data_IF_804546265037
#
_entry.id   IF_804546265037
#
_cell.length_a   1.000
_cell.length_b   1.000
_cell.length_c   1.000
_cell.angle_alpha   90.00
_cell.angle_beta   90.00
_cell.angle_gamma   90.00
#
_symmetry.space_group_name_H-M   'P 1'
#
loop_
_entity.id
_entity.type
_entity.pdbx_description
1 polymer ?
#
# COMPACT_ATOMS: atom_id res chain seq x y z
N UNK A 1 13.67 2.39 10.39
CA UNK A 1 14.38 2.03 8.89
C UNK A 1 13.22 2.27 8.14
N UNK A 2 12.70 3.01 7.67
CA UNK A 2 11.42 3.26 7.21
C UNK A 2 11.60 3.05 5.61
N UNK A 3 11.75 1.97 5.50
CA UNK A 3 11.38 1.15 3.75
C UNK A 3 10.21 0.56 3.58
N UNK A 4 10.31 0.71 2.31
CA UNK A 4 8.87 -0.74 1.79
C UNK A 4 9.75 -1.82 1.96
N UNK A 5 9.00 -2.63 1.81
CA UNK A 5 9.50 -4.69 1.66
C UNK A 5 10.43 -4.47 -0.12
N UNK A 6 9.63 -3.74 -1.07
CA UNK A 6 9.79 -3.35 -2.45
C UNK A 6 11.50 -2.67 -2.43
N UNK A 7 11.47 -1.51 -1.57
CA UNK A 7 12.79 -0.73 -1.29
C UNK A 7 14.06 -1.21 -0.92
N UNK A 8 13.52 -2.44 0.28
CA UNK A 8 14.71 -3.16 0.80
C UNK A 8 15.13 -4.07 -0.08
N UNK A 9 14.20 -5.00 -1.19
CA UNK A 9 15.09 -5.82 -2.20
C UNK A 9 15.56 -5.15 -3.03
N UNK A 10 14.95 -3.66 -3.41
CA UNK A 10 15.71 -3.28 -4.64
C UNK A 10 17.25 -2.63 -4.04
N UNK A 11 17.08 -2.49 -3.01
CA UNK A 11 18.39 -2.15 -2.05
C UNK A 11 19.45 -3.21 -1.67
N UNK A 12 18.96 -4.23 -1.83
CA UNK A 12 19.61 -5.88 -1.84
C UNK A 12 20.25 -6.19 -3.14
N UNK A 13 19.42 -5.92 -4.02
CA UNK A 13 19.58 -5.93 -5.89
C UNK A 13 21.00 -5.03 -6.19
N UNK A 14 20.58 -3.89 -6.03
CA UNK A 14 21.91 -2.71 -5.52
C UNK A 14 23.35 -3.83 -5.51
N UNK A 15 23.37 -4.47 -4.39
CA UNK A 15 24.40 -4.86 -3.84
C UNK A 15 24.77 -6.52 -4.16
N UNK A 16 23.58 -6.91 -4.98
CA UNK A 16 23.50 -7.89 -5.93
C UNK A 16 23.61 -9.45 -4.38
N UNK A 17 22.81 -8.97 -3.95
CA UNK A 17 22.58 -10.12 -2.35
C UNK A 17 21.31 -10.09 -2.85
N UNK A 18 20.98 -11.37 -3.45
CA UNK A 18 20.48 -12.62 -4.35
C UNK A 18 19.15 -12.93 -2.75
N UNK A 19 19.75 -13.62 -1.48
CA UNK A 19 19.21 -13.65 -0.70
C UNK A 19 18.48 -12.41 0.48
N UNK A 20 18.94 -11.67 0.59
CA UNK A 20 18.16 -10.47 0.98
C UNK A 20 17.24 -10.13 0.29
N UNK A 21 17.58 -9.86 -1.56
CA UNK A 21 16.37 -9.30 -1.84
C UNK A 21 15.59 -10.29 -1.88
N UNK A 22 15.53 -11.69 -1.95
CA UNK A 22 14.39 -12.58 -1.62
C UNK A 22 13.45 -12.55 -0.16
N UNK A 23 14.54 -12.45 0.68
CA UNK A 23 14.32 -12.01 2.14
C UNK A 23 13.91 -10.93 2.14
N UNK A 24 13.87 -10.29 2.29
CA UNK A 24 12.87 -8.43 2.12
C UNK A 24 11.54 -9.01 1.67
N UNK A 25 10.84 -9.08 0.26
CA UNK A 25 10.32 -9.43 0.03
C UNK A 25 8.89 -10.92 0.42
N UNK A 26 9.62 -11.56 1.39
CA UNK A 26 9.07 -13.11 1.50
C UNK A 26 8.59 -12.29 3.25
N UNK A 27 9.47 -11.30 4.03
CA UNK A 27 9.27 -10.86 5.37
C UNK A 27 8.44 -10.02 5.36
N UNK A 28 8.78 -9.03 4.08
CA UNK A 28 7.26 -7.72 3.72
C UNK A 28 5.92 -8.94 3.73
N UNK A 29 5.84 -9.96 3.30
CA UNK A 29 4.04 -10.97 2.98
C UNK A 29 4.21 -11.32 4.00
N UNK A 30 4.81 -11.88 4.98
CA UNK A 30 4.60 -12.87 6.16
C UNK A 30 4.48 -11.37 7.19
N UNK A 31 4.84 -10.13 7.40
CA UNK A 31 4.41 -9.32 7.98
C UNK A 31 3.11 -8.76 7.52
N UNK A 32 2.55 -8.46 6.47
CA UNK A 32 1.00 -8.56 6.36
C UNK A 32 0.07 -9.68 6.25
N UNK A 33 0.25 -10.92 6.20
CA UNK A 33 -0.13 -11.93 6.37
C UNK A 33 -0.82 -12.31 8.15
N UNK A 34 0.43 -12.09 8.86
CA UNK A 34 0.87 -12.33 10.64
C UNK A 34 -0.35 -11.16 10.88
N UNK A 35 -0.49 -10.19 10.65
CA UNK A 35 -1.19 -8.80 10.95
C UNK A 35 -2.51 -8.99 11.38
N UNK A 36 -2.58 -8.79 12.52
CA UNK A 36 -4.35 -9.22 13.43
C UNK A 36 -5.50 -9.09 12.65
N UNK A 37 -5.19 -7.43 12.01
CA UNK A 37 -6.68 -7.10 11.04
C UNK A 37 -7.13 -7.74 9.31
N UNK A 38 -5.57 -8.47 8.81
CA UNK A 38 -5.31 -8.93 7.78
C UNK A 38 -6.49 -10.40 7.56
N UNK A 39 -6.99 -10.82 7.21
CA UNK A 39 -7.42 -10.01 5.55
C UNK A 39 -7.90 -8.48 6.04
N UNK A 40 -7.77 -7.92 4.28
CA UNK A 40 -9.31 -6.81 4.38
C UNK A 40 -10.46 -7.01 4.30
N UNK A 41 -11.39 -6.25 4.95
CA UNK A 41 -12.46 -6.29 4.10
C UNK A 41 -13.29 -5.20 3.63
N UNK A 42 -14.51 -5.46 3.35
CA UNK A 42 -14.82 -4.57 2.71
C UNK A 42 -15.77 -3.29 3.34
N UNK A 43 -15.47 -2.31 3.36
CA UNK A 43 -15.47 -0.63 3.74
C UNK A 43 -14.47 -0.61 5.04
N UNK A 44 -13.33 -1.54 4.78
CA UNK A 44 -11.75 -0.93 5.06
C UNK A 44 -11.59 0.57 4.32
N UNK A 45 -10.85 1.32 5.02
CA UNK A 45 -10.28 2.47 4.56
C UNK A 45 -8.88 2.35 4.68
N UNK A 46 -7.94 2.72 3.42
CA UNK A 46 -6.63 2.42 3.56
C UNK A 46 -6.03 3.89 3.03
N UNK A 47 -5.06 4.41 3.62
CA UNK A 47 -4.66 6.12 3.66
C UNK A 47 -3.28 5.70 3.23
N UNK A 48 -2.80 5.96 2.08
CA UNK A 48 -1.61 6.31 1.88
C UNK A 48 -0.71 7.38 2.01
N UNK A 49 0.55 7.71 2.73
CA UNK A 49 0.73 8.97 2.87
C UNK A 49 2.35 8.66 1.99
N UNK A 50 2.67 9.78 1.16
CA UNK A 50 3.94 9.75 0.12
C UNK A 50 4.59 11.08 0.59
N UNK A 51 5.67 11.32 1.49
CA UNK A 51 6.51 12.09 1.68
C UNK A 51 6.83 13.31 0.33
N UNK A 52 7.11 14.87 0.56
CA UNK A 52 7.56 15.44 -0.84
C UNK A 52 8.61 14.86 -1.21
N UNK A 53 8.75 14.64 -2.39
CA UNK A 53 10.26 14.35 -3.33
C UNK A 53 10.48 15.28 -4.44
N UNK A 54 11.70 15.60 -4.56
CA UNK A 54 11.85 16.82 -5.56
C UNK A 54 11.19 17.94 -5.47
N UNK A 55 10.25 17.74 -6.24
CA UNK A 55 9.76 19.29 -7.11
C UNK A 55 8.06 18.58 -6.63
N UNK A 56 7.60 17.38 -5.99
CA UNK A 56 6.54 16.33 -5.71
C UNK A 56 6.03 17.11 -4.16
N UNK A 57 5.00 17.74 -3.83
CA UNK A 57 4.19 18.09 -2.49
C UNK A 57 4.49 16.88 -1.76
N UNK A 58 4.26 16.58 -0.45
CA UNK A 58 3.57 15.31 0.25
C UNK A 58 2.13 14.96 -0.34
N UNK A 59 1.78 13.81 -0.67
CA UNK A 59 0.90 13.45 -1.15
C UNK A 59 0.21 12.65 -0.46
N UNK A 60 -1.49 12.60 -0.36
CA UNK A 60 -1.97 11.72 0.48
C UNK A 60 -3.20 10.99 -0.74
N UNK A 61 -3.46 9.44 -0.69
CA UNK A 61 -4.56 8.74 -1.47
C UNK A 61 -5.33 7.99 -0.26
N UNK A 62 -6.84 8.11 -0.20
CA UNK A 62 -7.69 7.65 0.60
C UNK A 62 -8.05 6.93 -0.73
N UNK A 63 -8.48 4.92 0.13
CA UNK A 63 -9.18 4.28 -0.64
C UNK A 63 -9.89 3.51 0.25
N UNK A 64 -11.39 2.96 -0.25
CA UNK A 64 -11.94 2.26 0.37
C UNK A 64 -11.83 0.54 -0.64
N UNK A 65 -11.62 -0.16 0.24
CA UNK A 65 -11.78 -1.58 -0.06
C UNK A 65 -13.36 -1.86 -0.33
N UNK A 66 -13.80 -2.25 -1.91
CA UNK A 66 -15.47 -3.03 -2.32
C UNK A 66 -15.09 -3.97 -2.51
N UNK A 67 -16.62 -4.35 -2.92
CA UNK A 67 -16.57 -5.67 -3.66
C UNK A 67 -17.05 -5.08 -5.03
N UNK A 68 -16.45 -5.58 -6.13
CA UNK A 68 -16.65 -5.45 -7.31
C UNK A 68 -18.06 -6.17 -7.96
N UNK A 69 -18.14 -6.25 -9.63
CA UNK A 69 -19.27 -6.97 -9.65
C UNK A 69 -19.32 -8.60 -9.70
N UNK A 70 -17.91 -9.09 -9.27
CA UNK A 70 -17.54 -10.64 -9.11
C UNK A 70 -17.36 -11.15 -7.97
N UNK A 71 -17.93 -10.17 -7.07
CA UNK A 71 -17.68 -9.95 -5.33
C UNK A 71 -16.30 -9.95 -5.03
N UNK A 72 -15.15 -10.09 -5.82
CA UNK A 72 -13.97 -9.51 -5.70
C UNK A 72 -13.25 -8.28 -4.86
N UNK A 73 -12.59 -8.72 -3.81
CA UNK A 73 -11.95 -7.53 -3.07
C UNK A 73 -11.32 -6.56 -3.93
N UNK A 74 -11.37 -5.24 -4.22
CA UNK A 74 -10.92 -4.23 -4.78
C UNK A 74 -10.45 -3.38 -3.96
N UNK A 75 -9.37 -2.05 -4.64
CA UNK A 75 -9.29 -0.33 -3.67
C UNK A 75 -9.93 0.58 -4.73
N UNK A 76 -11.39 1.29 -4.44
CA UNK A 76 -11.33 2.09 -4.74
C UNK A 76 -11.09 3.89 -4.29
N UNK A 77 -10.30 4.38 -5.43
CA UNK A 77 -9.84 5.81 -4.39
C UNK A 77 -11.14 6.92 -4.67
N UNK A 78 -11.17 7.41 -3.13
CA UNK A 78 -12.19 8.37 -2.70
C UNK A 78 -11.95 9.59 -2.99
N UNK A 79 -10.63 10.15 -2.50
CA UNK A 79 -9.43 11.17 -2.55
C UNK A 79 -8.02 10.98 -2.43
N UNK A 80 -7.94 12.37 -3.11
CA UNK A 80 -6.47 12.44 -2.86
C UNK A 80 -5.72 13.67 -3.50
N UNK A 81 -4.16 14.13 -2.66
CA UNK A 81 -3.78 15.33 -2.73
C UNK A 81 -3.15 15.64 -3.85
N UNK A 82 -2.92 14.78 -4.94
CA UNK A 82 -2.25 15.29 -5.93
C UNK A 82 -2.52 16.47 -6.72
N UNK A 83 -1.48 17.40 -6.76
CA UNK A 83 -1.59 18.88 -7.48
C UNK A 83 -2.18 18.26 -8.70
N UNK A 84 -2.81 19.46 -9.82
CA UNK A 84 -3.66 19.10 -10.72
C UNK A 84 -3.34 18.56 -11.96
N UNK A 85 -1.96 19.01 -11.83
CA UNK A 85 -0.65 18.70 -13.00
C UNK A 85 -0.39 17.20 -13.03
N UNK A 86 -0.70 16.77 -11.75
CA UNK A 86 -0.29 15.01 -11.42
C UNK A 86 -1.70 14.51 -11.80
N UNK A 87 -2.54 15.17 -10.90
CA UNK A 87 -4.37 13.90 -10.78
C UNK A 87 -4.32 12.63 -11.79
N UNK A 88 -3.88 12.84 -12.53
CA UNK A 88 -3.95 11.78 -13.85
C UNK A 88 -3.42 10.43 -13.02
N UNK A 89 -2.09 11.17 -11.86
CA UNK A 89 -1.37 9.86 -11.73
C UNK A 89 -1.61 9.08 -10.42
N UNK A 90 -2.79 9.67 -9.94
CA UNK A 90 -3.44 8.97 -8.68
C UNK A 90 -4.19 7.92 -9.14
N UNK A 91 -4.58 6.83 -7.85
CA UNK A 91 -5.15 5.60 -7.85
C UNK A 91 -4.81 4.58 -8.41
N UNK A 92 -3.11 4.64 -8.52
CA UNK A 92 -2.40 3.43 -9.28
C UNK A 92 -2.76 1.87 -8.23
N UNK A 93 -3.35 2.24 -7.09
CA UNK A 93 -3.19 0.92 -6.35
C UNK A 93 -4.60 0.97 -6.51
N UNK A 94 -5.94 1.44 -7.32
CA UNK A 94 -6.90 1.24 -7.72
C UNK A 94 -7.18 0.63 -9.25
N UNK A 95 -6.40 0.44 -9.71
CA UNK A 95 -6.22 -0.01 -11.42
C UNK A 95 -5.33 -1.25 -10.99
N UNK A 96 -3.86 -1.55 -10.42
CA UNK A 96 -3.43 -2.39 -10.16
C UNK A 96 -3.53 -3.51 -8.85
N UNK A 97 -4.51 -3.34 -8.34
CA UNK A 97 -4.97 -4.70 -6.92
C UNK A 97 -5.02 -5.90 -7.37
N UNK A 98 -4.16 -6.47 -6.40
CA UNK A 98 -4.29 -7.96 -6.88
C UNK A 98 -5.97 -8.24 -6.18
N UNK A 99 -6.33 -9.18 -6.99
CA UNK A 99 -7.95 -9.57 -6.45
C UNK A 99 -7.40 -10.66 -5.18
N UNK A 100 -8.23 -10.33 -4.19
CA UNK A 100 -8.53 -10.98 -3.10
C UNK A 100 -7.24 -10.30 -2.11
N UNK A 101 -6.87 -9.62 -2.27
CA UNK A 101 -4.92 -9.22 -1.21
C UNK A 101 -5.55 -7.64 -1.64
N UNK A 102 -6.30 -6.60 -1.81
CA UNK A 102 -6.15 -4.99 -1.82
C UNK A 102 -5.29 -4.78 -1.25
N UNK A 103 -4.54 -5.29 -0.16
CA UNK A 103 -3.91 -4.62 0.77
C UNK A 103 -2.31 -4.72 0.34
N UNK A 104 -2.23 -6.40 -0.31
CA UNK A 104 -0.53 -6.66 -0.99
C UNK A 104 0.14 -5.23 -1.45
N UNK A 105 -0.32 -5.02 -2.93
CA UNK A 105 0.26 -4.39 -3.47
C UNK A 105 0.87 -3.15 -2.53
N UNK A 106 -0.35 -1.41 -1.94
CA UNK A 106 0.40 -1.12 -1.45
C UNK A 106 1.22 -1.07 0.15
N UNK A 107 1.14 -2.05 0.87
CA UNK A 107 2.11 -2.54 1.40
C UNK A 107 3.42 -3.09 1.02
N UNK A 108 3.79 -3.80 0.04
CA UNK A 108 4.57 -4.02 -0.35
C UNK A 108 5.45 -2.79 -1.27
N UNK A 109 5.00 -1.43 -1.80
CA UNK A 109 5.60 -0.68 -2.47
C UNK A 109 5.16 0.55 -1.87
N UNK A 110 4.51 0.74 -0.86
CA UNK A 110 4.34 1.82 -0.33
C UNK A 110 5.46 1.28 1.25
N UNK A 111 4.96 0.28 1.51
CA UNK A 111 5.46 -0.31 3.30
C UNK A 111 4.40 0.23 4.29
N UNK A 112 4.52 -0.27 5.41
CA UNK A 112 3.65 -0.59 6.36
C UNK A 112 3.64 0.83 7.11
N UNK A 113 4.90 1.67 7.39
CA UNK A 113 4.77 2.83 7.96
C UNK A 113 4.50 4.10 7.08
N UNK A 114 3.78 4.34 6.05
CA UNK A 114 3.29 5.02 5.01
C UNK A 114 1.43 4.62 4.91
N UNK A 115 1.26 3.47 5.47
CA UNK A 115 -0.35 2.91 5.33
C UNK A 115 -0.90 3.26 6.49
N UNK A 116 -2.05 3.91 6.88
CA UNK A 116 -2.93 3.98 7.65
C UNK A 116 -4.64 3.49 7.20
N UNK A 117 -4.64 2.01 8.08
CA UNK A 117 -6.09 1.48 7.63
C UNK A 117 -6.65 1.27 8.99
N UNK A 118 -8.25 1.99 8.35
CA UNK A 118 -9.40 1.97 9.49
C UNK A 118 -10.24 1.11 9.14
N UNK A 119 -11.07 0.62 9.89
CA UNK A 119 -11.98 -0.05 9.91
C UNK A 119 -13.10 -0.52 11.07
N UNK A 120 -14.54 0.28 10.63
CA UNK A 120 -15.49 0.33 11.71
C UNK A 120 -15.29 1.84 12.34
N UNK A 121 -15.00 2.57 11.41
CA UNK A 121 -13.79 4.12 12.22
C UNK A 121 -12.57 4.16 13.10
N UNK A 122 -12.38 3.27 13.13
CA UNK A 122 -10.90 2.66 13.88
C UNK A 122 -10.18 2.58 13.69
N UNK A 123 -8.91 3.07 14.16
CA UNK A 123 -7.34 2.82 12.94
C UNK A 123 -6.97 1.14 13.61
N UNK A 124 -6.55 0.55 12.75
CA UNK A 124 -6.13 -0.78 12.96
C UNK A 124 -4.63 -0.94 13.16
N UNK A 125 -4.44 -0.18 11.96
CA UNK A 125 -3.12 0.15 11.41
C UNK A 125 -3.06 1.53 11.58
N UNK A 126 -1.28 2.36 12.16
CA UNK A 126 -1.14 3.34 11.60
C UNK A 126 0.31 3.07 11.28
N UNK A 127 0.49 3.41 10.27
CA UNK A 127 1.95 3.48 10.09
C UNK A 127 2.57 5.17 11.16
#
# INVERSE_FOLDING_TARGET
>A
MDQSPVAQSENAKARRDLPGELSALMDGQDALRSAQWYPAQSGDLLTVRWPASGALPAIEEMYEVVRDEWDELTLQLRSHTYPETFASSAGAFARECTPDDPFFGPWMEAGPHRLTIVRGGMVIHGG
#
